data_IF_468831629366
#
_entry.id   IF_468831629366
#
_cell.length_a   1.000
_cell.length_b   1.000
_cell.length_c   1.000
_cell.angle_alpha   90.00
_cell.angle_beta   90.00
_cell.angle_gamma   90.00
#
_symmetry.space_group_name_H-M   'P 1'
#
loop_
_entity.id
_entity.type
_entity.pdbx_description
1 polymer ?
#
# COMPACT_ATOMS: atom_id res chain seq x y z
N UNK A 1 40.93 -18.27 -10.91
CA UNK A 1 39.39 -18.26 -10.87
C UNK A 1 39.01 -18.73 -12.22
N UNK A 2 37.94 -19.51 -11.49
CA UNK A 2 36.52 -20.36 -11.78
C UNK A 2 35.57 -18.71 -12.35
N UNK A 3 35.63 -18.61 -13.65
CA UNK A 3 34.24 -17.71 -13.72
C UNK A 3 33.14 -18.23 -14.07
N UNK A 4 32.13 -17.55 -13.21
CA UNK A 4 30.80 -18.08 -13.51
C UNK A 4 30.05 -18.03 -14.80
N UNK A 5 29.66 -18.96 -15.57
CA UNK A 5 29.27 -18.53 -16.75
C UNK A 5 28.11 -17.58 -17.11
N UNK A 6 28.06 -16.94 -18.11
CA UNK A 6 27.28 -15.54 -18.25
C UNK A 6 26.11 -15.92 -17.80
N UNK A 7 25.01 -16.63 -18.20
CA UNK A 7 23.56 -16.75 -18.23
C UNK A 7 23.72 -16.57 -17.06
N UNK A 8 24.19 -17.61 -15.68
CA UNK A 8 24.39 -17.29 -14.25
C UNK A 8 24.17 -16.30 -13.73
N UNK A 9 25.51 -15.11 -14.47
CA UNK A 9 25.86 -14.16 -13.73
C UNK A 9 24.60 -13.01 -14.18
N UNK A 10 24.27 -13.05 -15.17
CA UNK A 10 23.09 -11.62 -15.52
C UNK A 10 21.81 -12.14 -14.68
N UNK A 11 21.38 -13.40 -14.46
CA UNK A 11 20.63 -13.94 -13.44
C UNK A 11 20.72 -13.20 -12.34
N UNK A 12 21.72 -13.24 -11.74
CA UNK A 12 22.04 -12.76 -10.32
C UNK A 12 22.04 -11.46 -10.65
N UNK A 13 23.13 -10.90 -11.31
CA UNK A 13 22.18 -9.34 -11.33
C UNK A 13 21.08 -8.73 -11.17
N UNK A 14 20.27 -9.50 -12.30
CA UNK A 14 18.51 -8.92 -12.23
C UNK A 14 18.15 -9.41 -10.76
N UNK A 15 18.38 -10.81 -10.30
CA UNK A 15 17.79 -10.62 -9.24
C UNK A 15 18.57 -9.49 -7.77
N UNK A 16 19.82 -9.38 -7.87
CA UNK A 16 19.95 -8.36 -7.20
C UNK A 16 19.37 -7.05 -6.60
N UNK A 17 18.94 -6.74 -8.36
CA UNK A 17 17.88 -5.59 -8.37
C UNK A 17 17.04 -5.83 -7.43
N UNK A 18 16.18 -6.53 -6.85
CA UNK A 18 15.43 -6.83 -5.88
C UNK A 18 15.51 -6.14 -4.82
N UNK A 19 14.57 -5.74 -4.00
CA UNK A 19 14.45 -5.22 -2.64
C UNK A 19 15.04 -6.31 -1.93
N UNK A 20 15.70 -6.30 -0.56
CA UNK A 20 15.64 -7.20 0.34
C UNK A 20 16.75 -8.56 -0.12
N UNK A 21 16.87 -8.76 -1.67
CA UNK A 21 17.99 -9.70 -2.31
C UNK A 21 19.37 -9.04 -2.26
N UNK A 22 20.18 -9.75 -1.22
CA UNK A 22 21.75 -9.73 -1.84
C UNK A 22 22.13 -10.63 -2.55
N UNK A 23 23.56 -10.51 -2.97
CA UNK A 23 24.10 -11.23 -4.25
C UNK A 23 24.53 -12.43 -4.03
N UNK A 24 24.53 -12.97 -2.38
CA UNK A 24 24.55 -14.13 -1.81
C UNK A 24 23.18 -15.27 -2.11
N UNK A 25 21.71 -14.33 -1.29
CA UNK A 25 20.64 -14.64 -1.92
C UNK A 25 20.29 -14.52 -3.91
N UNK A 26 20.76 -13.73 -4.30
CA UNK A 26 20.56 -13.96 -5.68
C UNK A 26 21.09 -15.02 -6.23
N UNK A 27 22.72 -15.35 -5.88
CA UNK A 27 23.27 -16.45 -6.56
C UNK A 27 22.53 -18.13 -6.06
N UNK A 28 22.12 -18.39 -5.11
CA UNK A 28 21.36 -18.75 -4.21
C UNK A 28 20.25 -19.59 -5.12
N UNK A 29 19.28 -18.48 -5.50
CA UNK A 29 18.18 -18.79 -6.26
C UNK A 29 18.81 -19.01 -8.15
N UNK A 30 19.70 -18.58 -8.68
CA UNK A 30 19.98 -18.31 -9.69
C UNK A 30 20.67 -20.25 -10.14
N UNK A 31 21.64 -20.82 -8.85
CA UNK A 31 21.58 -22.43 -9.06
C UNK A 31 20.48 -22.94 -8.87
N UNK A 32 19.16 -22.82 -7.89
CA UNK A 32 18.53 -23.40 -7.47
C UNK A 32 17.60 -23.70 -9.10
N UNK A 33 17.03 -22.40 -9.45
CA UNK A 33 16.10 -22.13 -10.64
C UNK A 33 17.05 -22.85 -12.29
N UNK A 34 17.97 -22.91 -11.79
CA UNK A 34 18.94 -23.49 -12.92
C UNK A 34 18.92 -25.47 -12.29
N UNK A 35 18.61 -26.07 -10.87
CA UNK A 35 18.28 -27.38 -11.29
C UNK A 35 17.17 -27.67 -11.12
N UNK A 36 15.76 -26.79 -11.21
CA UNK A 36 14.59 -27.19 -10.34
C UNK A 36 13.83 -27.70 -12.19
N UNK A 37 14.72 -27.01 -13.05
CA UNK A 37 14.02 -27.94 -14.57
C UNK A 37 13.68 -26.12 -15.52
N UNK A 38 13.60 -26.82 -16.52
CA UNK A 38 12.87 -26.04 -17.51
C UNK A 38 11.74 -25.00 -17.65
N UNK A 39 10.83 -25.54 -16.66
CA UNK A 39 9.53 -25.48 -16.89
C UNK A 39 9.40 -24.61 -15.40
N UNK A 40 9.80 -25.04 -14.56
CA UNK A 40 9.89 -24.22 -13.63
C UNK A 40 10.39 -22.70 -13.99
N UNK A 41 11.44 -22.23 -14.52
CA UNK A 41 12.07 -21.07 -15.06
C UNK A 41 10.91 -20.48 -16.00
N UNK A 42 10.65 -21.21 -16.86
CA UNK A 42 9.28 -20.60 -17.93
C UNK A 42 8.42 -19.96 -16.72
N UNK A 43 7.54 -20.92 -15.99
CA UNK A 43 6.65 -20.34 -15.38
C UNK A 43 6.42 -19.31 -14.55
N UNK A 44 7.95 -18.89 -14.19
CA UNK A 44 8.50 -17.96 -13.43
C UNK A 44 8.37 -16.76 -14.28
N UNK A 45 9.10 -16.97 -15.66
CA UNK A 45 9.37 -15.38 -16.49
C UNK A 45 7.75 -15.38 -17.20
N UNK A 46 7.32 -16.37 -17.61
CA UNK A 46 5.69 -16.16 -17.51
C UNK A 46 4.71 -15.14 -16.88
N UNK A 47 4.63 -15.73 -15.62
CA UNK A 47 4.12 -15.01 -14.32
C UNK A 47 4.79 -13.38 -14.03
N UNK A 48 6.37 -13.31 -14.07
CA UNK A 48 6.85 -11.93 -13.92
C UNK A 48 6.05 -11.25 -15.50
N UNK A 49 6.23 -11.50 -16.77
CA UNK A 49 5.37 -10.90 -17.78
C UNK A 49 4.19 -10.56 -17.47
N UNK A 50 3.15 -11.39 -16.88
CA UNK A 50 2.06 -11.54 -16.72
C UNK A 50 1.64 -10.30 -15.80
N UNK A 51 2.50 -10.29 -14.87
CA UNK A 51 2.06 -8.80 -14.07
C UNK A 51 2.05 -8.04 -14.46
N UNK A 52 2.85 -7.16 -15.59
CA UNK A 52 3.08 -5.91 -16.50
C UNK A 52 1.51 -5.89 -17.25
N UNK A 53 1.27 -6.94 -18.24
CA UNK A 53 0.30 -7.14 -19.43
C UNK A 53 -1.19 -7.29 -18.19
N UNK A 54 -1.67 -7.85 -17.30
CA UNK A 54 -2.08 -8.16 -17.00
C UNK A 54 -3.17 -6.80 -15.64
N UNK A 55 -2.15 -5.93 -15.49
CA UNK A 55 -2.36 -5.52 -14.47
C UNK A 55 -2.45 -3.85 -14.66
N UNK A 56 -3.84 -3.25 -14.02
CA UNK A 56 -4.31 -2.20 -14.90
C UNK A 56 -4.32 -1.11 -13.30
N UNK A 57 -4.40 0.14 -13.44
CA UNK A 57 -4.56 1.11 -12.27
C UNK A 57 -5.98 1.39 -12.41
N UNK A 58 -6.83 1.31 -11.12
CA UNK A 58 -8.01 1.39 -11.88
C UNK A 58 -8.73 3.18 -11.40
N UNK A 59 -8.88 3.47 -12.66
CA UNK A 59 -9.38 5.09 -13.01
C UNK A 59 -9.83 5.73 -11.91
N UNK A 60 -10.75 5.00 -10.60
CA UNK A 60 -11.61 5.47 -9.65
C UNK A 60 -10.76 5.50 -8.35
N UNK A 61 -10.39 4.53 -7.94
CA UNK A 61 -9.62 4.32 -6.68
C UNK A 61 -7.89 4.76 -6.82
N UNK A 62 -7.47 4.22 -7.90
CA UNK A 62 -5.95 4.34 -8.16
C UNK A 62 -5.41 2.99 -7.80
N UNK A 63 -6.00 1.93 -7.52
CA UNK A 63 -5.56 0.55 -6.84
C UNK A 63 -5.05 -0.38 -8.26
N UNK A 64 -4.66 -1.44 -7.85
CA UNK A 64 -3.37 -2.23 -9.12
C UNK A 64 -4.65 -3.16 -8.99
N UNK A 65 -5.35 -3.69 -10.30
CA UNK A 65 -6.40 -4.30 -10.69
C UNK A 65 -6.10 -5.26 -11.75
N UNK A 66 -7.06 -6.23 -12.01
CA UNK A 66 -7.03 -6.83 -13.24
C UNK A 66 -8.06 -6.38 -14.41
N UNK A 67 -8.90 -5.66 -13.61
CA UNK A 67 -10.16 -4.49 -14.52
C UNK A 67 -9.97 -3.22 -13.84
N UNK A 68 -10.43 -2.22 -14.82
CA UNK A 68 -10.64 -0.91 -14.84
C UNK A 68 -11.89 -0.41 -15.06
N UNK A 69 -13.10 -0.06 -14.11
CA UNK A 69 -13.28 -0.04 -13.04
C UNK A 69 -12.52 -1.32 -12.10
N UNK A 70 -11.99 -1.56 -10.76
CA UNK A 70 -11.71 -2.77 -10.34
C UNK A 70 -13.01 -3.20 -9.22
N UNK A 71 -12.93 -4.50 -9.02
CA UNK A 71 -14.01 -5.13 -7.95
C UNK A 71 -14.85 -4.55 -7.20
N UNK A 72 -13.65 -4.03 -6.16
CA UNK A 72 -13.97 -2.86 -4.97
C UNK A 72 -15.16 -2.06 -5.94
N UNK A 73 -14.68 -1.41 -6.55
CA UNK A 73 -15.14 0.26 -6.99
C UNK A 73 -16.63 -0.09 -7.93
N UNK A 74 -16.76 -1.59 -8.63
CA UNK A 74 -18.04 -1.80 -9.21
C UNK A 74 -18.64 -2.77 -7.92
N UNK A 75 -18.68 -3.16 -7.02
CA UNK A 75 -19.38 -3.73 -6.12
C UNK A 75 -20.89 -2.51 -5.36
N UNK A 76 -21.69 -2.87 -5.87
CA UNK A 76 -22.77 -1.64 -5.60
C UNK A 76 -23.15 -2.33 -4.24
N UNK A 77 -22.97 -2.82 -3.42
CA UNK A 77 -23.29 -3.79 -2.10
C UNK A 77 -22.40 -3.26 -1.03
N UNK A 78 -21.10 -2.18 -1.43
CA UNK A 78 -20.76 -1.63 -1.03
C UNK A 78 -21.13 -0.13 -0.44
N UNK A 79 -20.51 0.92 1.04
CA UNK A 79 -21.31 1.85 1.31
C UNK A 79 -20.04 2.90 0.46
N UNK A 80 -21.11 3.05 -0.66
CA UNK A 80 -20.32 4.45 -1.50
C UNK A 80 -19.83 5.98 -0.80
N UNK A 81 -20.79 5.95 0.31
CA UNK A 81 -20.57 7.19 1.09
C UNK A 81 -19.15 7.09 2.08
N UNK A 82 -18.25 6.34 2.49
CA UNK A 82 -17.29 5.87 2.50
C UNK A 82 -15.69 5.86 1.88
N UNK A 83 -14.81 6.83 2.25
CA UNK A 83 -13.42 6.10 1.45
C UNK A 83 -12.73 6.31 2.18
N UNK A 84 -12.16 4.81 2.72
CA UNK A 84 -10.50 4.83 3.01
C UNK A 84 -9.19 5.08 1.97
N UNK A 85 -8.99 6.22 2.58
CA UNK A 85 -7.58 6.41 1.72
C UNK A 85 -6.40 5.80 2.46
N UNK A 86 -5.24 4.93 1.98
CA UNK A 86 -4.20 4.06 2.02
C UNK A 86 -3.34 4.57 1.41
N UNK A 87 -2.23 4.35 1.79
CA UNK A 87 -0.40 4.62 0.88
C UNK A 87 -0.41 3.67 -0.16
N UNK A 88 -0.45 2.41 -0.23
CA UNK A 88 0.07 1.67 -0.89
C UNK A 88 -0.98 0.43 -0.79
N UNK A 89 -1.36 -0.54 -2.19
CA UNK A 89 -2.04 -1.23 -2.76
C UNK A 89 -1.64 -2.69 -1.32
N UNK A 90 -1.23 -2.37 -0.71
CA UNK A 90 -0.47 -3.64 0.21
C UNK A 90 -1.75 -3.28 1.21
N UNK A 91 -1.68 -2.36 1.89
CA UNK A 91 -2.58 -1.30 2.81
C UNK A 91 -3.89 -1.93 2.60
N UNK A 92 -4.10 -1.05 1.62
CA UNK A 92 -5.43 -2.04 0.91
C UNK A 92 -6.23 -3.22 1.45
N UNK A 93 -4.94 -4.20 1.54
CA UNK A 93 -5.29 -5.76 1.15
C UNK A 93 -5.49 -6.21 2.62
N UNK A 94 -4.75 -5.39 3.12
CA UNK A 94 -4.58 -5.71 4.83
C UNK A 94 -5.59 -5.27 5.96
N UNK A 95 -6.24 -4.12 5.28
CA UNK A 95 -7.37 -3.26 5.52
C UNK A 95 -9.07 -4.63 5.00
N UNK A 96 -8.66 -4.85 4.20
CA UNK A 96 -9.98 -5.67 3.30
C UNK A 96 -10.08 -7.32 4.03
N UNK A 97 -8.86 -7.47 4.29
CA UNK A 97 -8.78 -9.08 5.34
C UNK A 97 -9.18 -8.61 6.56
N UNK A 98 -9.59 -7.81 7.14
CA UNK A 98 -10.46 -7.74 8.27
C UNK A 98 -11.85 -8.34 8.07
N UNK A 99 -12.13 -8.23 6.95
CA UNK A 99 -13.84 -8.51 6.35
C UNK A 99 -14.73 -7.25 6.90
N UNK A 100 -14.21 -6.59 7.79
CA UNK A 100 -14.84 -5.60 8.89
C UNK A 100 -15.21 -4.01 8.00
N UNK A 101 -14.31 -3.88 7.07
CA UNK A 101 -14.72 -2.46 6.76
C UNK A 101 -15.53 -2.81 5.11
N UNK A 102 -16.53 -1.67 5.00
CA UNK A 102 -17.47 -2.37 3.55
C UNK A 102 -17.74 -0.97 2.55
N UNK A 103 -16.84 -0.05 2.83
CA UNK A 103 -16.53 1.09 2.08
C UNK A 103 -16.02 0.78 1.13
N UNK A 104 -15.51 1.79 0.33
CA UNK A 104 -14.66 2.09 -0.84
C UNK A 104 -13.02 2.41 -0.02
N UNK A 105 -12.22 2.17 -1.01
CA UNK A 105 -10.56 2.59 -0.54
C UNK A 105 -10.05 4.00 -2.21
N UNK A 106 -9.32 4.47 -1.62
CA UNK A 106 -8.09 5.20 -2.44
C UNK A 106 -6.82 5.38 -2.24
N UNK A 107 -6.22 5.14 -3.06
CA UNK A 107 -4.45 4.27 -3.06
C UNK A 107 -3.55 5.72 -3.58
N UNK A 108 -3.02 5.78 -2.70
CA UNK A 108 -2.16 7.62 -3.29
C UNK A 108 -0.73 6.70 -3.67
N UNK A 109 -0.46 5.95 -3.21
CA UNK A 109 0.66 5.20 -4.27
C UNK A 109 2.23 5.69 -3.53
N UNK A 110 2.03 5.76 -2.31
CA UNK A 110 2.85 6.41 -1.38
C UNK A 110 2.59 7.59 -0.35
N UNK A 111 3.55 8.11 -0.21
CA UNK A 111 3.55 9.25 1.05
C UNK A 111 3.96 10.53 0.71
N UNK A 112 3.92 11.50 1.71
CA UNK A 112 5.16 12.84 1.23
C UNK A 112 6.33 12.43 1.77
N UNK A 113 7.63 12.41 1.18
CA UNK A 113 8.82 12.59 1.72
C UNK A 113 9.81 13.69 1.03
N UNK A 114 9.85 14.26 1.70
CA UNK A 114 11.17 14.77 1.36
C UNK A 114 12.23 15.19 0.82
N UNK A 115 12.77 13.70 1.69
CA UNK A 115 14.02 13.01 1.21
C UNK A 115 13.92 12.32 -0.10
N UNK A 116 12.71 11.65 -0.08
CA UNK A 116 12.77 10.67 -1.37
C UNK A 116 12.67 11.83 -2.48
N UNK A 117 12.39 12.99 -2.76
CA UNK A 117 11.74 14.13 -3.55
C UNK A 117 10.82 13.62 -3.87
N UNK A 118 9.33 12.99 -2.50
CA UNK A 118 7.96 12.73 -2.79
C UNK A 118 6.91 14.19 -2.45
N UNK A 119 6.84 14.68 -3.51
CA UNK A 119 5.99 15.87 -3.02
C UNK A 119 4.06 15.26 -3.01
N UNK A 120 3.40 16.21 -2.92
CA UNK A 120 1.94 16.19 -3.43
C UNK A 120 1.51 16.05 -4.79
N UNK A 121 2.14 15.80 -5.72
CA UNK A 121 1.89 16.11 -7.07
C UNK A 121 2.37 14.97 -7.80
N UNK A 122 3.16 14.13 -6.84
CA UNK A 122 3.75 12.64 -7.17
C UNK A 122 2.77 11.83 -6.97
N UNK A 123 1.88 12.18 -6.01
CA UNK A 123 1.20 10.98 -5.06
C UNK A 123 -0.77 11.50 -5.90
N UNK A 124 -1.35 10.61 -5.73
CA UNK A 124 -3.05 10.46 -6.32
C UNK A 124 -4.25 11.12 -5.64
N UNK A 125 -3.59 12.57 -4.84
CA UNK A 125 -4.14 13.04 -4.54
C UNK A 125 -5.35 13.66 -5.38
N UNK A 126 -5.09 14.57 -6.10
CA UNK A 126 -5.35 14.72 -7.09
C UNK A 126 -7.07 14.54 -8.24
N UNK A 127 -6.90 13.09 -7.91
CA UNK A 127 -7.98 12.25 -8.03
C UNK A 127 -8.90 11.72 -6.90
N UNK A 128 -8.62 12.28 -5.49
CA UNK A 128 -9.29 11.79 -4.32
C UNK A 128 -9.94 13.17 -4.62
N UNK A 129 -9.57 14.21 -4.61
CA UNK A 129 -10.35 15.98 -4.94
C UNK A 129 -11.10 15.43 -5.51
N UNK A 130 -10.60 15.00 -6.73
CA UNK A 130 -12.04 15.04 -7.66
C UNK A 130 -13.28 13.94 -7.49
N UNK A 131 -12.90 13.12 -7.07
CA UNK A 131 -13.78 12.13 -6.49
C UNK A 131 -14.90 12.51 -5.28
N UNK A 132 -14.29 13.42 -4.66
CA UNK A 132 -15.35 13.88 -3.25
C UNK A 132 -15.88 15.44 -4.06
N UNK A 133 -15.08 15.97 -4.90
CA UNK A 133 -16.61 17.10 -5.93
C UNK A 133 -17.77 16.55 -6.05
N UNK A 134 -18.05 15.32 -6.50
CA UNK A 134 -19.10 15.04 -6.63
C UNK A 134 -20.14 14.78 -5.37
N UNK A 135 -20.06 15.08 -4.77
CA UNK A 135 -20.89 15.55 -2.96
C UNK A 135 -20.94 13.92 -2.55
N UNK A 136 -21.10 12.60 -2.67
CA UNK A 136 -21.32 11.64 -2.40
C UNK A 136 -20.70 11.07 -1.70
N UNK A 137 -19.97 11.64 -1.30
CA UNK A 137 -19.12 10.92 -0.05
C UNK A 137 -19.15 11.65 1.00
N UNK A 138 -19.68 10.75 2.18
CA UNK A 138 -20.01 11.69 3.75
C UNK A 138 -18.54 11.01 4.79
N UNK A 139 -17.57 10.35 4.43
CA UNK A 139 -16.27 10.30 5.40
C UNK A 139 -15.67 10.02 4.44
N UNK A 140 -14.45 10.96 4.67
CA UNK A 140 -12.95 10.39 4.61
C UNK A 140 -12.04 9.75 5.60
N UNK A 141 -11.93 8.35 5.46
CA UNK A 141 -11.13 7.33 6.55
C UNK A 141 -9.52 8.13 6.35
N UNK A 142 -8.86 8.75 6.80
CA UNK A 142 -6.93 8.62 6.41
C UNK A 142 -6.49 7.12 7.59
N UNK A 143 -5.68 6.34 6.70
CA UNK A 143 -5.51 5.04 6.52
C UNK A 143 -3.78 5.00 6.77
N UNK A 144 -2.93 5.92 6.70
CA UNK A 144 -1.97 6.55 6.18
C UNK A 144 -1.20 5.41 7.17
N UNK A 145 0.46 5.30 6.96
CA UNK A 145 1.08 4.63 8.56
C UNK A 145 1.34 5.20 9.60
N UNK A 146 1.11 5.01 10.44
CA UNK A 146 1.90 5.48 11.82
C UNK A 146 3.49 5.94 11.78
N UNK A 147 3.93 6.61 10.91
CA UNK A 147 5.25 7.22 10.24
C UNK A 147 5.26 8.59 11.03
N UNK A 148 6.37 9.13 10.58
CA UNK A 148 6.87 10.91 10.56
C UNK A 148 5.74 11.21 9.27
N UNK A 149 6.43 10.39 8.14
CA UNK A 149 5.78 11.14 6.68
C UNK A 149 4.44 10.78 6.43
N UNK A 150 3.75 9.45 7.03
CA UNK A 150 2.67 9.24 7.20
C UNK A 150 1.42 10.15 7.89
N UNK A 151 2.06 10.66 8.73
CA UNK A 151 1.41 11.70 9.83
C UNK A 151 1.30 13.29 9.06
N UNK A 152 2.54 13.60 8.52
CA UNK A 152 2.40 14.73 7.22
C UNK A 152 1.66 14.45 6.64
N UNK A 153 1.29 13.68 5.48
CA UNK A 153 0.72 13.41 4.42
C UNK A 153 -1.11 13.02 4.70
N UNK A 154 -1.59 12.90 6.13
CA UNK A 154 -2.28 12.57 6.85
C UNK A 154 -2.85 14.24 6.91
N UNK A 155 -2.02 14.73 7.75
CA UNK A 155 -1.83 16.35 7.94
C UNK A 155 -2.21 17.41 6.19
N UNK A 156 -1.54 16.71 5.54
CA UNK A 156 -1.28 17.62 4.28
C UNK A 156 -3.07 17.09 3.54
N UNK A 157 -3.38 16.13 3.45
CA UNK A 157 -4.68 15.55 2.85
C UNK A 157 -6.07 16.37 3.98
N UNK A 158 -6.19 16.18 5.43
CA UNK A 158 -6.89 16.73 5.82
C UNK A 158 -7.09 18.09 5.63
N UNK A 159 -5.96 18.74 5.06
CA UNK A 159 -6.18 20.57 4.91
C UNK A 159 -6.69 20.07 3.50
N UNK A 160 -6.61 19.18 2.63
CA UNK A 160 -6.82 19.22 1.21
C UNK A 160 -8.14 18.85 1.20
N UNK A 161 -8.82 18.31 2.02
CA UNK A 161 -10.36 17.75 2.05
C UNK A 161 -11.33 18.84 2.32
N UNK A 162 -10.61 19.89 4.15
CA UNK A 162 -11.27 20.73 4.58
C UNK A 162 -12.03 21.84 3.83
N UNK A 163 -11.76 22.00 2.40
CA UNK A 163 -13.03 23.10 1.84
C UNK A 163 -13.75 22.16 1.02
N UNK A 164 -13.85 21.02 1.20
CA UNK A 164 -15.12 20.33 0.87
C UNK A 164 -16.35 19.84 1.55
N UNK A 165 -16.10 20.26 2.87
CA UNK A 165 -16.66 19.88 4.15
C UNK A 165 -17.21 18.72 4.29
N UNK A 166 -16.25 17.70 3.72
CA UNK A 166 -16.28 16.76 4.02
C UNK A 166 -15.72 16.10 5.35
N UNK A 167 -16.36 14.90 6.30
CA UNK A 167 -15.71 14.66 7.31
C UNK A 167 -14.42 13.37 7.29
N UNK A 168 -13.57 14.22 8.19
CA UNK A 168 -12.08 13.52 7.90
C UNK A 168 -11.88 12.87 9.62
N UNK A 169 -11.86 11.64 9.36
CA UNK A 169 -11.20 10.39 10.45
C UNK A 169 -10.42 10.05 10.31
N UNK A 170 -9.21 9.20 11.13
CA UNK A 170 -8.18 8.77 11.13
C UNK A 170 -8.03 7.35 11.85
N UNK A 171 -7.81 6.20 11.25
CA UNK A 171 -7.56 5.02 12.30
C UNK A 171 -7.29 5.30 13.63
N UNK A 172 -7.82 5.02 14.26
CA UNK A 172 -7.11 4.49 15.87
C UNK A 172 -5.97 4.49 16.40
N UNK A 173 -4.98 5.21 16.96
CA UNK A 173 -3.63 5.18 17.31
C UNK A 173 -3.92 4.41 18.86
N UNK A 174 -3.22 3.53 19.08
CA UNK A 174 -2.95 2.48 20.33
C UNK A 174 -2.61 1.24 20.45
N UNK A 175 -2.54 0.47 21.59
CA UNK A 175 -1.82 -0.84 21.88
C UNK A 175 -2.32 -1.97 21.17
N UNK A 176 -1.19 -2.71 20.63
CA UNK A 176 -2.29 -3.82 19.80
C UNK A 176 -1.92 -4.81 21.31
N UNK A 177 -2.89 -5.88 20.37
CA UNK A 177 -3.77 -6.91 21.70
C UNK A 177 -2.32 -8.12 21.44
N UNK A 178 -2.43 -8.33 22.83
CA UNK A 178 -1.51 -9.79 23.10
C UNK A 178 -0.28 -9.04 23.27
N UNK A 179 0.02 -7.62 24.04
CA UNK A 179 1.42 -7.52 23.87
C UNK A 179 1.20 -6.90 25.75
N UNK A 180 2.14 -7.09 25.88
CA UNK A 180 2.01 -6.20 27.45
C UNK A 180 2.43 -5.03 27.60
N UNK A 181 1.99 -4.40 28.51
CA UNK A 181 1.85 -2.76 28.62
C UNK A 181 3.27 -2.27 28.83
N UNK A 182 4.28 -3.07 29.75
CA UNK A 182 5.61 -2.60 30.05
C UNK A 182 6.40 -2.70 28.68
N UNK A 183 6.17 -3.21 27.53
CA UNK A 183 6.90 -3.23 26.41
C UNK A 183 6.62 -2.24 25.42
N UNK A 184 5.26 -1.69 25.80
CA UNK A 184 5.05 -0.35 24.68
C UNK A 184 5.71 0.40 24.88
N UNK A 185 6.27 1.31 24.05
CA UNK A 185 6.75 2.52 23.87
C UNK A 185 5.95 3.83 24.42
N UNK A 186 6.46 5.12 24.96
CA UNK A 186 6.11 5.73 25.46
C UNK A 186 5.06 7.00 24.43
N UNK A 187 5.12 6.69 23.10
CA UNK A 187 4.28 7.24 22.14
C UNK A 187 3.11 6.47 22.14
N UNK A 188 3.02 5.24 21.89
CA UNK A 188 1.86 4.48 21.84
C UNK A 188 1.04 4.31 22.74
N UNK A 189 2.14 4.27 24.26
CA UNK A 189 1.09 4.21 25.55
C UNK A 189 0.13 5.76 25.30
N UNK A 190 0.96 7.17 25.49
CA UNK A 190 0.61 8.18 25.02
C UNK A 190 -0.93 8.28 24.21
N UNK A 191 -0.86 7.92 23.10
CA UNK A 191 -1.81 8.42 22.04
C UNK A 191 -2.77 6.75 22.77
N UNK A 192 -2.82 5.69 22.97
CA UNK A 192 -3.77 4.83 23.78
C UNK A 192 -4.10 5.61 24.86
N UNK A 193 -3.62 5.89 25.94
CA UNK A 193 -4.33 7.00 26.79
C UNK A 193 -5.53 8.25 26.12
N UNK A 194 -5.16 9.19 25.53
CA UNK A 194 -5.48 10.20 24.73
C UNK A 194 -6.49 9.23 24.05
N UNK A 195 -7.22 8.38 23.53
CA UNK A 195 -8.19 7.39 22.24
C UNK A 195 -8.58 6.59 23.63
N UNK A 196 -8.62 6.88 24.83
CA UNK A 196 -8.94 5.47 25.73
C UNK A 196 -10.59 6.27 25.70
N UNK A 197 -11.45 4.76 25.10
CA UNK A 197 -12.98 4.87 25.36
C UNK A 197 -13.74 4.68 26.71
N UNK A 198 -14.87 4.85 26.62
CA UNK A 198 -15.87 4.81 28.12
C UNK A 198 -16.36 3.21 27.31
N UNK A 199 -15.96 2.58 28.98
CA UNK A 199 -16.79 0.85 28.81
C UNK A 199 -18.39 0.92 29.08
#
# INVERSE_FOLDING_TARGET
MVATPKPIGRLVEALTRLPGIGPKTASRLAYYLLRAGREDAVALANALMALHEHTVLCSICCNISEADPCAICTDATREQGVICVVEEPLDLIAIENTGRYKGLYHVLHGHISPMERIGPDELHMKELVKRLQDGLVSEVIIATNPTLEGDATAMYLARLVAPLQVPVTRLALGLPRGGDLEYADRVTLAEALAGRKRM
#
